data_IF_684508099513
#
_entry.id   IF_684508099513
#
_cell.length_a   1.000
_cell.length_b   1.000
_cell.length_c   1.000
_cell.angle_alpha   90.00
_cell.angle_beta   90.00
_cell.angle_gamma   90.00
#
_symmetry.space_group_name_H-M   'P 1'
#
loop_
_entity.id
_entity.type
_entity.pdbx_description
1 polymer ?
#
# COMPACT_ATOMS: atom_id res chain seq x y z
N UNK A 1 -9.88 -12.36 -9.04
CA UNK A 1 -10.99 -11.75 -7.94
C UNK A 1 -10.32 -10.39 -7.77
N UNK A 2 -11.21 -9.17 -8.17
CA UNK A 2 -10.11 -8.30 -7.61
C UNK A 2 -10.24 -8.02 -5.98
N UNK A 3 -9.22 -7.87 -5.39
CA UNK A 3 -9.02 -7.33 -3.38
C UNK A 3 -8.83 -6.41 -3.13
N UNK A 4 -9.01 -5.87 -1.94
CA UNK A 4 -8.17 -4.54 -1.07
C UNK A 4 -6.92 -4.85 -1.04
N UNK A 5 -6.36 -4.06 -1.11
CA UNK A 5 -4.54 -4.29 -0.64
C UNK A 5 -4.39 -2.85 0.36
N UNK A 6 -3.98 -3.54 2.07
CA UNK A 6 -3.26 -2.58 2.47
C UNK A 6 -1.84 -1.94 2.25
N UNK A 7 -1.54 -0.87 2.98
CA UNK A 7 -0.35 -0.26 2.81
C UNK A 7 0.78 -1.17 3.67
N UNK A 8 0.66 -1.63 4.40
CA UNK A 8 1.21 -2.30 5.11
C UNK A 8 1.55 -3.98 4.60
N UNK A 9 1.05 -4.36 4.06
CA UNK A 9 1.51 -5.30 2.86
C UNK A 9 2.41 -5.04 1.96
N UNK A 10 2.22 -3.59 0.95
CA UNK A 10 3.16 -3.19 0.08
C UNK A 10 4.58 -2.89 0.60
N UNK A 11 4.33 -2.32 1.66
CA UNK A 11 5.39 -2.21 2.87
C UNK A 11 6.30 -3.35 2.86
N UNK A 12 6.03 -4.04 3.26
CA UNK A 12 6.67 -5.19 3.58
C UNK A 12 7.36 -5.96 2.22
N UNK A 13 6.52 -5.22 1.00
CA UNK A 13 7.82 -5.76 -0.10
C UNK A 13 8.91 -5.40 -0.44
N UNK A 14 9.33 -4.34 0.05
CA UNK A 14 10.42 -3.34 0.01
C UNK A 14 10.99 -3.22 1.24
N UNK A 15 10.37 -3.42 2.38
CA UNK A 15 11.40 -3.43 3.36
C UNK A 15 11.78 -4.21 3.94
N UNK A 16 13.20 -4.07 4.50
CA UNK A 16 13.76 -5.48 4.79
C UNK A 16 12.87 -5.84 6.28
N UNK A 17 13.25 -7.12 6.25
CA UNK A 17 12.79 -7.34 7.77
C UNK A 17 11.08 -7.91 8.03
N UNK A 18 10.67 -7.18 6.72
CA UNK A 18 8.83 -7.38 7.01
C UNK A 18 8.32 -7.85 5.95
N UNK A 19 8.91 -8.67 4.97
CA UNK A 19 8.70 -9.99 4.19
C UNK A 19 7.85 -10.80 4.71
N UNK A 20 6.60 -11.31 4.98
CA UNK A 20 5.91 -12.42 5.14
C UNK A 20 5.44 -13.35 4.09
N UNK A 21 5.22 -14.79 4.06
CA UNK A 21 4.51 -15.60 3.41
C UNK A 21 3.08 -14.82 2.93
N UNK A 22 2.22 -14.27 3.26
CA UNK A 22 1.27 -13.70 3.30
C UNK A 22 1.94 -12.35 2.39
N UNK A 23 2.15 -11.40 2.74
CA UNK A 23 2.66 -10.26 1.34
C UNK A 23 3.37 -10.83 0.17
N UNK A 24 4.24 -12.04 -0.02
CA UNK A 24 4.51 -12.84 -0.92
C UNK A 24 3.81 -13.32 -1.86
N UNK A 25 2.54 -14.11 -1.07
CA UNK A 25 1.31 -14.64 -1.89
C UNK A 25 0.83 -13.17 -2.68
N UNK A 26 0.38 -12.13 -1.69
CA UNK A 26 -0.65 -10.75 -2.08
C UNK A 26 0.46 -10.67 -3.58
N UNK A 27 1.64 -10.82 -3.29
CA UNK A 27 2.58 -10.18 -4.81
C UNK A 27 2.61 -10.84 -6.23
N UNK A 28 2.29 -12.31 -6.03
CA UNK A 28 2.39 -12.87 -6.93
C UNK A 28 1.10 -13.49 -7.37
N UNK A 29 -0.09 -12.84 -6.26
CA UNK A 29 -1.47 -12.81 -6.96
C UNK A 29 -1.67 -11.53 -7.68
N UNK A 30 -1.08 -10.53 -7.57
CA UNK A 30 -1.27 -9.52 -8.18
C UNK A 30 -0.28 -9.36 -9.83
N UNK A 31 0.27 -10.89 -9.92
CA UNK A 31 0.42 -11.28 -11.20
C UNK A 31 -0.80 -11.53 -12.46
N UNK A 32 -1.62 -11.55 -11.84
CA UNK A 32 -3.17 -12.15 -12.43
C UNK A 32 -3.94 -12.01 -12.13
N UNK A 33 -4.30 -10.79 -10.62
CA UNK A 33 -5.27 -10.48 -10.42
C UNK A 33 -5.06 -8.69 -10.31
N UNK A 34 -6.13 -8.14 -10.23
CA UNK A 34 -6.35 -5.90 -10.04
C UNK A 34 -6.17 -6.39 -8.20
N UNK A 35 -5.74 -5.20 -7.60
CA UNK A 35 -5.92 -4.40 -6.60
C UNK A 35 -6.89 -3.15 -6.34
N UNK A 36 -7.48 -3.34 -5.43
CA UNK A 36 -8.20 -1.50 -4.89
C UNK A 36 -7.65 -1.00 -3.93
N UNK A 37 -7.13 -0.23 -3.79
CA UNK A 37 -6.54 0.87 -2.60
C UNK A 37 -7.61 1.74 -2.13
N UNK A 38 -7.94 2.19 -0.44
CA UNK A 38 -8.41 3.26 -0.22
C UNK A 38 -7.60 4.42 -0.88
N UNK A 39 -8.36 5.79 -0.82
CA UNK A 39 -7.87 6.55 -1.20
C UNK A 39 -6.64 7.33 -0.13
N UNK A 40 -6.54 7.01 1.03
CA UNK A 40 -5.90 7.15 2.12
C UNK A 40 -4.75 6.60 1.89
N UNK A 41 -4.58 5.30 1.35
CA UNK A 41 -3.07 4.37 0.80
C UNK A 41 -2.00 5.15 0.47
N UNK A 42 -2.49 6.15 -1.11
CA UNK A 42 -1.19 6.98 -1.12
C UNK A 42 -0.41 7.95 -0.49
N UNK A 43 -1.64 8.75 0.90
CA UNK A 43 -0.65 9.17 1.56
C UNK A 43 0.19 7.99 3.00
N UNK A 44 -0.37 6.66 3.31
CA UNK A 44 0.58 6.32 4.14
C UNK A 44 1.46 5.84 3.62
N UNK A 45 1.40 5.53 2.09
CA UNK A 45 2.45 4.95 1.43
C UNK A 45 3.98 5.96 1.43
N UNK A 46 3.33 6.99 0.97
CA UNK A 46 4.41 8.30 0.77
C UNK A 46 5.00 8.81 2.20
N UNK A 47 4.12 8.42 3.41
CA UNK A 47 4.87 9.08 4.45
C UNK A 47 5.89 7.56 5.51
N UNK A 48 5.48 6.24 4.61
CA UNK A 48 6.11 5.34 5.06
C UNK A 48 7.61 5.32 4.29
N UNK A 49 7.70 5.51 3.27
CA UNK A 49 9.01 5.93 2.55
C UNK A 49 9.69 7.05 2.65
N UNK A 50 9.04 8.13 3.15
CA UNK A 50 9.56 9.57 3.48
C UNK A 50 10.79 8.88 4.77
N UNK A 51 9.78 8.09 5.73
CA UNK A 51 9.82 7.66 7.10
C UNK A 51 11.13 6.71 7.08
N UNK A 52 11.34 5.94 5.97
CA UNK A 52 12.42 4.99 5.76
C UNK A 52 13.62 5.59 5.47
N UNK A 53 13.47 6.98 4.40
CA UNK A 53 14.41 7.67 4.42
C UNK A 53 15.10 8.04 5.06
N UNK A 54 14.39 8.48 5.98
CA UNK A 54 14.95 9.70 6.81
C UNK A 54 15.60 8.91 8.18
N UNK A 55 15.09 7.61 8.35
CA UNK A 55 15.57 6.75 8.61
C UNK A 55 17.07 5.99 8.56
N UNK A 56 17.31 6.17 7.01
CA UNK A 56 18.27 5.65 6.62
C UNK A 56 18.47 4.41 6.37
N UNK A 57 17.17 3.72 6.09
CA UNK A 57 16.82 2.41 5.51
C UNK A 57 16.06 2.38 4.28
N UNK A 58 16.32 3.18 3.48
CA UNK A 58 16.23 3.68 2.31
C UNK A 58 16.82 4.98 1.83
N UNK A 59 17.42 5.05 0.48
CA UNK A 59 17.48 6.26 0.09
C UNK A 59 16.24 6.69 -1.04
N UNK A 60 16.72 7.84 -1.14
CA UNK A 60 15.61 8.51 -2.39
C UNK A 60 15.23 8.01 -3.57
N UNK A 61 16.56 7.73 -4.29
CA UNK A 61 16.61 6.89 -5.47
C UNK A 61 15.95 5.48 -5.22
N UNK A 62 16.34 5.01 -4.07
CA UNK A 62 15.32 3.45 -4.26
C UNK A 62 13.74 4.09 -3.61
N UNK A 63 13.60 4.71 -3.16
CA UNK A 63 11.91 4.99 -2.77
C UNK A 63 11.70 5.57 -4.57
N UNK A 64 12.18 5.92 -5.02
CA UNK A 64 11.19 6.68 -6.33
C UNK A 64 11.21 5.63 -7.46
N UNK A 65 12.28 4.41 -7.26
CA UNK A 65 12.11 3.69 -8.01
C UNK A 65 11.07 2.48 -7.67
N UNK A 66 10.30 2.41 -5.98
CA UNK A 66 9.40 1.60 -5.39
C UNK A 66 8.98 2.54 -5.92
N UNK A 67 8.42 3.37 -6.12
CA UNK A 67 7.10 4.19 -6.64
C UNK A 67 6.89 4.12 -7.74
N UNK A 68 8.13 4.12 -8.91
CA UNK A 68 7.94 3.70 -10.32
C UNK A 68 7.52 2.25 -10.82
N UNK A 69 7.70 1.53 -10.22
CA UNK A 69 7.33 0.00 -10.07
C UNK A 69 5.96 0.14 -9.75
N UNK A 70 5.17 0.21 -8.41
CA UNK A 70 4.57 0.44 -8.12
C UNK A 70 3.11 0.97 -9.05
N UNK A 71 3.84 2.01 -9.65
CA UNK A 71 2.93 2.69 -10.75
C UNK A 71 2.48 1.56 -12.01
N UNK A 72 3.40 0.80 -12.29
CA UNK A 72 2.88 0.09 -13.54
C UNK A 72 2.40 -1.55 -12.69
N UNK A 73 2.09 -1.73 -11.57
CA UNK A 73 1.20 -2.79 -11.28
C UNK A 73 0.16 -2.33 -11.22
N UNK A 74 -1.19 -3.41 -11.55
CA UNK A 74 -2.85 -3.14 -11.71
C UNK A 74 -3.09 -2.79 -10.16
N UNK A 75 -2.97 -1.95 -9.31
CA UNK A 75 -3.75 -1.18 -8.41
C UNK A 75 -4.51 0.20 -8.97
N UNK A 76 -5.69 -0.25 -8.45
CA UNK A 76 -6.52 1.17 -8.84
C UNK A 76 -6.74 1.74 -7.43
N UNK A 77 -6.80 3.17 -7.64
CA UNK A 77 -7.27 3.73 -6.02
C UNK A 77 -8.45 3.59 -6.05
N UNK A 78 -9.12 3.49 -5.24
CA UNK A 78 -10.92 3.90 -5.21
C UNK A 78 -10.98 5.26 -5.25
N UNK A 79 -12.02 5.89 -6.52
CA UNK A 79 -12.33 6.62 -6.19
C UNK A 79 -13.79 6.97 -6.04
N UNK A 80 -14.52 6.57 -5.47
CA UNK A 80 -15.22 6.78 -4.18
C UNK A 80 -15.22 7.49 -3.20
N UNK A 81 -16.22 9.02 -3.25
CA UNK A 81 -15.68 9.50 -1.85
C UNK A 81 -15.46 9.08 -0.84
N UNK A 82 -14.89 9.05 0.12
CA UNK A 82 -14.83 8.21 1.27
C UNK A 82 -15.73 8.44 2.41
N UNK A 83 -15.97 7.53 2.89
CA UNK A 83 -17.14 7.58 4.33
C UNK A 83 -16.68 9.14 5.44
N UNK A 84 -18.04 9.55 6.02
CA UNK A 84 -17.57 10.52 6.87
C UNK A 84 -17.25 10.12 8.08
N UNK A 85 -16.64 10.72 9.03
CA UNK A 85 -15.98 10.71 10.42
C UNK A 85 -17.33 9.73 11.25
N UNK A 86 -18.47 10.22 10.73
CA UNK A 86 -19.70 9.16 11.59
C UNK A 86 -19.37 7.93 11.08
N UNK A 87 -19.70 7.74 10.02
CA UNK A 87 -20.08 6.38 9.21
C UNK A 87 -19.24 5.79 9.73
N UNK A 88 -17.72 6.07 9.80
CA UNK A 88 -16.56 5.47 10.18
C UNK A 88 -16.32 4.49 11.40
N UNK A 89 -16.68 5.68 12.52
CA UNK A 89 -16.91 5.43 13.65
C UNK A 89 -18.07 4.52 14.42
N UNK A 90 -19.08 4.77 13.18
CA UNK A 90 -19.64 3.46 13.80
C UNK A 90 -19.90 2.44 13.18
N UNK A 91 -18.89 2.01 11.79
CA UNK A 91 -18.79 0.60 11.77
C UNK A 91 -17.39 0.07 12.37
N UNK A 92 -16.77 1.48 12.95
CA UNK A 92 -15.32 0.70 14.10
C UNK A 92 -15.83 0.39 15.39
N UNK A 93 -17.51 0.63 15.73
CA UNK A 93 -18.16 0.20 17.01
C UNK A 93 -18.63 -0.94 17.01
N UNK A 94 -18.79 -1.80 15.95
CA UNK A 94 -19.77 -3.15 14.98
C UNK A 94 -19.10 -4.13 15.65
#
# INVERSE_FOLDING_TARGET
MPFVLDNSVVSAWYLSGQSTDYSQAIAARLETDKALVPPLWQLELSNVLKTACTRGRLTHTVARQILDTLSQLPIDVDAGAPPGQRQLFELAMR
#
